data_IF_714669884578
#
_entry.id   IF_714669884578
#
_cell.length_a   1.000
_cell.length_b   1.000
_cell.length_c   1.000
_cell.angle_alpha   90.00
_cell.angle_beta   90.00
_cell.angle_gamma   90.00
#
_symmetry.space_group_name_H-M   'P 1'
#
loop_
_entity.id
_entity.type
_entity.pdbx_description
1 polymer ?
#
# COMPACT_ATOMS: atom_id res chain seq x y z
N UNK A 1 -19.20 -1.20 8.01
CA UNK A 1 -18.18 -0.95 8.75
C UNK A 1 -16.94 -0.19 8.19
N UNK A 2 -16.81 0.99 9.26
CA UNK A 2 -15.46 1.57 7.98
C UNK A 2 -14.27 1.37 7.71
N UNK A 3 -13.97 0.96 6.96
CA UNK A 3 -12.36 0.55 6.23
C UNK A 3 -11.83 1.62 5.57
N UNK A 4 -10.35 1.22 6.16
CA UNK A 4 -9.69 2.42 5.35
C UNK A 4 -8.48 1.40 4.82
N UNK A 5 -8.28 1.61 3.17
CA UNK A 5 -7.15 0.99 2.76
C UNK A 5 -6.03 2.18 2.42
N UNK A 6 -5.11 1.86 2.60
CA UNK A 6 -3.67 2.70 1.91
C UNK A 6 -2.65 1.90 1.10
N UNK A 7 -2.50 2.87 0.16
CA UNK A 7 -1.06 2.44 -1.19
C UNK A 7 0.27 2.85 -0.49
N UNK A 8 0.91 1.85 0.23
CA UNK A 8 2.24 2.08 0.69
C UNK A 8 3.39 1.37 -0.42
N UNK A 9 4.37 2.62 -0.29
CA UNK A 9 5.28 2.30 -1.26
C UNK A 9 6.60 2.10 -0.04
N UNK A 10 7.15 0.89 -0.26
CA UNK A 10 8.58 0.83 0.54
C UNK A 10 9.95 0.90 -0.33
N UNK A 11 11.16 1.68 -0.08
CA UNK A 11 11.41 2.43 -0.59
C UNK A 11 13.23 1.77 -0.11
N UNK A 12 13.73 0.49 -0.20
CA UNK A 12 14.92 -0.48 0.20
C UNK A 12 15.97 -0.11 -0.11
N UNK A 13 16.56 -0.10 0.83
CA UNK A 13 18.47 0.57 0.26
C UNK A 13 19.20 -1.60 -0.06
N UNK A 14 18.74 -2.16 0.29
CA UNK A 14 18.84 -3.71 0.26
C UNK A 14 17.30 -4.66 -0.18
N UNK A 15 18.04 -5.42 -1.25
CA UNK A 15 17.12 -6.37 -1.44
C UNK A 15 16.17 -7.74 -0.39
N UNK A 16 16.93 -7.63 1.01
CA UNK A 16 16.16 -8.10 1.85
C UNK A 16 15.46 -7.41 2.23
N UNK A 17 15.19 -5.56 2.03
CA UNK A 17 14.24 -5.40 2.43
C UNK A 17 14.14 -5.13 3.95
N UNK A 18 14.79 -5.10 4.78
CA UNK A 18 15.32 -4.85 6.25
C UNK A 18 15.34 -3.59 6.59
N UNK A 19 15.80 -2.60 5.37
CA UNK A 19 15.88 -1.51 6.24
C UNK A 19 14.97 -0.36 4.64
N UNK A 20 13.95 0.02 4.90
CA UNK A 20 13.17 0.69 4.29
C UNK A 20 12.20 1.50 4.15
N UNK A 21 12.31 2.77 3.51
CA UNK A 21 11.97 4.26 3.92
C UNK A 21 10.39 3.81 3.39
N UNK A 22 9.60 3.71 4.13
CA UNK A 22 8.08 3.62 4.14
C UNK A 22 6.76 5.04 3.70
N UNK A 23 6.40 5.07 2.42
CA UNK A 23 5.83 6.00 2.24
C UNK A 23 4.24 6.19 1.48
N UNK A 24 3.01 6.43 2.56
CA UNK A 24 2.07 6.43 1.86
C UNK A 24 1.93 7.16 0.58
N UNK A 25 1.48 6.54 -0.28
CA UNK A 25 1.03 7.00 -1.72
C UNK A 25 -0.31 7.42 -2.27
N UNK A 26 -1.39 6.70 -1.15
CA UNK A 26 -2.95 7.23 -1.52
C UNK A 26 -3.96 6.43 -0.50
N UNK A 27 -4.74 6.75 0.10
CA UNK A 27 -5.61 6.41 0.86
C UNK A 27 -7.23 6.48 0.60
N UNK A 28 -7.47 5.36 0.85
CA UNK A 28 -9.41 5.02 0.94
C UNK A 28 -10.15 5.15 1.79
N UNK A 29 -11.42 5.26 1.76
CA UNK A 29 -12.09 5.22 2.63
C UNK A 29 -13.71 4.18 2.65
N UNK A 30 -14.38 3.47 3.31
CA UNK A 30 -15.06 3.23 3.02
C UNK A 30 -15.17 1.70 2.88
N UNK A 31 -16.29 1.39 2.28
CA UNK A 31 -16.70 -0.16 2.05
C UNK A 31 -15.46 -0.74 0.64
N UNK A 32 -15.73 -0.24 -0.22
CA UNK A 32 -14.64 -0.21 -1.83
C UNK A 32 -13.14 0.09 -1.71
N UNK A 33 -13.03 0.44 -0.07
CA UNK A 33 -11.37 0.96 -0.23
C UNK A 33 -10.47 -0.16 -0.14
N UNK A 34 -10.77 -1.35 0.15
CA UNK A 34 -9.69 -2.47 -0.42
C UNK A 34 -9.82 -2.76 -1.82
N UNK A 35 -11.43 -2.62 -2.64
CA UNK A 35 -10.93 -2.90 -4.30
C UNK A 35 -10.10 -1.49 -4.55
N UNK A 36 -10.65 -0.28 -3.94
CA UNK A 36 -9.81 0.71 -4.87
C UNK A 36 -8.25 0.82 -4.64
N UNK A 37 -8.02 0.79 -3.07
CA UNK A 37 -6.44 0.30 -3.05
C UNK A 37 -6.17 -1.02 -4.07
N UNK A 38 -6.61 -1.74 -3.92
CA UNK A 38 -5.81 -3.06 -5.13
C UNK A 38 -5.73 -3.18 -6.53
N UNK A 39 -6.80 -1.93 -7.19
CA UNK A 39 -6.83 -1.73 -8.27
C UNK A 39 -6.00 -0.58 -8.73
N UNK A 40 -5.75 0.43 -7.44
CA UNK A 40 -4.18 1.51 -7.51
C UNK A 40 -3.05 0.51 -7.61
N UNK A 41 -2.80 -0.62 -7.17
CA UNK A 41 -1.77 -1.47 -6.51
C UNK A 41 -1.83 -2.42 -8.51
N UNK A 42 -2.25 -2.81 -8.68
CA UNK A 42 -2.41 -3.00 -10.50
C UNK A 42 -2.02 -2.51 -11.13
N UNK A 43 -2.38 -1.45 -11.23
CA UNK A 43 -2.29 0.08 -12.27
C UNK A 43 -0.51 0.64 -11.87
N UNK A 44 -0.18 0.82 -10.56
CA UNK A 44 1.33 1.06 -10.23
C UNK A 44 2.21 0.34 -10.08
N UNK A 45 1.97 -1.27 -10.07
CA UNK A 45 3.03 -1.93 -10.08
C UNK A 45 4.17 -2.12 -11.00
N UNK A 46 3.37 -1.71 -12.17
CA UNK A 46 4.34 -1.64 -13.92
C UNK A 46 5.51 -0.92 -13.80
N UNK A 47 4.83 0.42 -13.29
CA UNK A 47 5.89 1.55 -13.31
C UNK A 47 7.23 1.44 -12.58
N UNK A 48 6.62 0.84 -11.17
CA UNK A 48 7.76 0.71 -10.42
C UNK A 48 8.51 -0.25 -10.91
N UNK A 49 8.35 -1.28 -11.18
CA UNK A 49 9.00 -2.42 -11.94
C UNK A 49 10.16 -1.76 -12.95
N UNK A 50 10.22 -0.67 -13.59
CA UNK A 50 10.88 -0.12 -14.54
C UNK A 50 12.04 0.83 -13.35
N UNK A 51 12.02 0.79 -12.09
CA UNK A 51 12.42 1.69 -11.15
C UNK A 51 13.76 0.43 -11.05
N UNK A 52 14.97 0.31 -12.05
CA UNK A 52 16.33 -0.32 -11.75
C UNK A 52 17.33 -0.67 -10.47
N UNK A 53 16.82 0.47 -10.64
CA UNK A 53 18.01 1.08 -9.29
C UNK A 53 17.31 1.15 -7.35
N UNK A 54 16.50 0.56 -7.24
CA UNK A 54 15.65 0.94 -5.80
C UNK A 54 15.23 -0.68 -6.06
N UNK A 55 15.58 -1.42 -4.69
CA UNK A 55 14.70 -2.26 -4.10
C UNK A 55 13.40 -1.66 -3.84
N UNK A 56 11.76 -1.85 -4.37
CA UNK A 56 10.78 -1.15 -4.24
C UNK A 56 9.73 -2.48 -4.42
N UNK A 57 9.10 -2.01 -3.52
CA UNK A 57 7.55 -2.86 -3.40
C UNK A 57 6.54 -2.22 -2.75
N UNK A 58 5.31 -2.16 -3.67
CA UNK A 58 3.98 -1.24 -3.27
C UNK A 58 3.22 -2.50 -2.73
N UNK A 59 2.46 -1.72 -1.20
CA UNK A 59 1.44 -2.76 -0.80
C UNK A 59 0.06 -2.08 -0.81
N UNK A 60 -0.84 -3.35 -0.61
CA UNK A 60 -2.38 -2.42 -0.02
C UNK A 60 -2.45 -3.13 1.22
N UNK A 61 -2.18 -1.73 1.96
CA UNK A 61 -2.60 -1.88 3.66
C UNK A 61 -3.92 -1.69 4.21
N UNK A 62 -4.49 -2.79 4.75
CA UNK A 62 -6.37 -2.55 4.69
C UNK A 62 -6.35 -2.48 6.93
N UNK A 63 -6.74 -1.84 7.15
CA UNK A 63 -7.16 -1.21 8.43
C UNK A 63 -8.38 -1.86 8.70
N UNK A 64 -9.22 -2.55 9.15
CA UNK A 64 -10.34 -2.20 9.45
C UNK A 64 -10.98 -1.67 11.20
N UNK A 65 -11.71 -0.59 11.02
CA UNK A 65 -11.71 0.28 12.06
C UNK A 65 -12.08 -1.00 13.01
N UNK A 66 -12.04 -1.45 14.41
CA UNK A 66 -12.36 -2.32 15.39
C UNK A 66 -13.95 -1.27 15.78
N UNK A 67 -14.87 -2.53 15.38
CA UNK A 67 -16.55 -1.98 15.43
C UNK A 67 -16.45 -1.89 17.24
N UNK A 68 -15.90 -0.89 18.20
CA UNK A 68 -16.85 -0.70 19.20
C UNK A 68 -18.18 -0.78 19.58
N UNK A 69 -18.22 -2.04 19.89
CA UNK A 69 -19.50 -2.58 20.79
C UNK A 69 -19.52 -1.84 22.22
N UNK A 70 -20.83 -1.11 21.71
CA UNK A 70 -21.09 -0.43 23.36
C UNK A 70 -22.02 -1.81 23.61
#
# INVERSE_FOLDING_TARGET
>A
MNMTAALVLWLCTSAAMDDCQVYVMDSWHGEDARRECREALGASAPEMRKVKSAHVRLTCEVEREPSVRF
#
